data_IF_959276102490
#
_entry.id   IF_959276102490
#
_cell.length_a   1.000
_cell.length_b   1.000
_cell.length_c   1.000
_cell.angle_alpha   90.00
_cell.angle_beta   90.00
_cell.angle_gamma   90.00
#
_symmetry.space_group_name_H-M   'P 1'
#
loop_
_entity.id
_entity.type
_entity.pdbx_description
1 polymer ?
#
# COMPACT_ATOMS: atom_id res chain seq x y z
N UNK A 1 -31.00 -14.53 -10.42
CA UNK A 1 -29.68 -14.31 -9.51
C UNK A 1 -28.81 -13.87 -10.45
N UNK A 2 -28.25 -12.77 -10.28
CA UNK A 2 -27.10 -12.30 -11.07
C UNK A 2 -25.57 -13.49 -11.20
N UNK A 3 -25.18 -13.41 -12.12
CA UNK A 3 -23.14 -14.23 -11.83
C UNK A 3 -22.39 -13.35 -10.92
N UNK A 4 -22.25 -14.26 -9.92
CA UNK A 4 -20.41 -13.81 -9.31
C UNK A 4 -19.82 -12.78 -10.11
N UNK A 5 -19.84 -11.68 -9.49
CA UNK A 5 -18.59 -10.62 -10.20
C UNK A 5 -17.25 -11.31 -9.77
N UNK A 6 -16.19 -10.81 -10.98
CA UNK A 6 -14.84 -11.00 -10.46
C UNK A 6 -13.93 -9.51 -10.31
N UNK A 7 -13.50 -9.39 -9.17
CA UNK A 7 -12.75 -8.47 -8.61
C UNK A 7 -11.20 -8.55 -8.55
N UNK A 8 -10.51 -7.61 -9.40
CA UNK A 8 -8.60 -7.75 -9.32
C UNK A 8 -8.45 -6.18 -8.47
N UNK A 9 -8.12 -6.06 -7.32
CA UNK A 9 -7.42 -4.60 -6.77
C UNK A 9 -5.92 -5.04 -6.98
N UNK A 10 -5.34 -3.34 -7.81
CA UNK A 10 -3.87 -3.66 -7.79
C UNK A 10 -3.07 -2.70 -7.39
N UNK A 11 -2.32 -3.09 -6.19
CA UNK A 11 -1.40 -1.64 -5.47
C UNK A 11 -0.36 -1.70 -5.13
N UNK A 12 0.04 -0.96 -5.49
CA UNK A 12 1.54 -0.77 -5.45
C UNK A 12 2.46 -1.32 -4.29
N UNK A 13 2.33 -0.99 -2.94
CA UNK A 13 2.91 -1.51 -1.71
C UNK A 13 1.02 -2.46 -1.18
N UNK A 14 1.38 -3.37 0.17
CA UNK A 14 0.82 -4.38 0.62
C UNK A 14 -0.20 -3.27 1.30
N UNK A 15 -0.48 -2.33 1.80
CA UNK A 15 -1.28 -1.69 2.00
C UNK A 15 -2.47 -1.02 1.56
N UNK A 16 -1.87 -0.56 0.13
CA UNK A 16 -2.56 0.01 -0.57
C UNK A 16 -3.98 -0.74 -0.93
N UNK A 17 -4.51 -2.32 -1.51
CA UNK A 17 -5.10 -3.22 -1.63
C UNK A 17 -6.11 -2.98 -0.14
N UNK A 18 -5.09 -3.43 0.88
CA UNK A 18 -6.19 -2.91 1.98
C UNK A 18 -7.12 -1.65 3.24
N UNK A 19 -6.02 -0.96 2.90
CA UNK A 19 -6.11 0.49 3.32
C UNK A 19 -7.34 1.30 2.38
N UNK A 20 -7.45 1.55 1.28
CA UNK A 20 -7.74 1.93 0.60
C UNK A 20 -9.39 1.24 -0.25
N UNK A 21 -9.13 -0.55 -0.22
CA UNK A 21 -9.88 -0.64 -1.01
C UNK A 21 -10.79 -2.44 -0.32
N UNK A 22 -10.48 -2.95 1.48
CA UNK A 22 -10.33 -3.89 2.17
C UNK A 22 -11.73 -4.17 2.03
N UNK A 23 -12.48 -2.99 2.64
CA UNK A 23 -13.76 -3.14 3.32
C UNK A 23 -14.53 -3.40 2.17
N UNK A 24 -14.58 -2.87 0.65
CA UNK A 24 -15.36 -3.12 -0.17
C UNK A 24 -15.12 -4.67 -0.99
N UNK A 25 -13.56 -4.96 -1.00
CA UNK A 25 -13.64 -6.23 -0.81
C UNK A 25 -14.21 -7.19 -0.17
N UNK A 26 -14.20 -7.38 0.76
CA UNK A 26 -14.69 -8.00 2.21
C UNK A 26 -15.62 -8.46 1.84
N UNK A 27 -16.93 -7.26 1.47
CA UNK A 27 -18.16 -7.13 1.03
C UNK A 27 -18.79 -7.88 0.11
N UNK A 28 -18.22 -8.29 -1.01
CA UNK A 28 -17.77 -8.85 -2.76
C UNK A 28 -17.53 -10.09 -2.08
N UNK A 29 -16.87 -10.33 -1.35
CA UNK A 29 -15.95 -11.71 -0.78
C UNK A 29 -17.40 -12.34 -0.60
N UNK A 30 -17.94 -11.83 1.02
CA UNK A 30 -19.46 -12.22 1.33
C UNK A 30 -20.78 -12.54 1.01
N UNK A 31 -20.74 -11.64 -0.64
CA UNK A 31 -21.74 -11.55 -1.71
C UNK A 31 -21.19 -13.13 -2.57
N UNK A 32 -20.09 -13.70 -2.08
CA UNK A 32 -19.84 -14.67 -3.08
C UNK A 32 -19.53 -14.76 -4.54
N UNK A 33 -18.89 -12.90 -4.70
CA UNK A 33 -18.31 -12.61 -5.34
C UNK A 33 -16.64 -13.02 -5.20
N UNK A 34 -15.79 -13.27 -6.76
CA UNK A 34 -14.28 -13.68 -6.54
C UNK A 34 -13.59 -12.25 -6.85
N UNK A 35 -12.33 -12.44 -5.74
CA UNK A 35 -11.88 -11.36 -5.44
C UNK A 35 -10.26 -11.62 -4.90
N UNK A 36 -9.70 -11.04 -5.80
CA UNK A 36 -8.13 -11.23 -6.09
C UNK A 36 -6.99 -10.05 -5.70
N UNK A 37 -6.22 -9.69 -5.05
CA UNK A 37 -5.28 -8.88 -4.82
C UNK A 37 -3.41 -9.08 -5.73
N UNK A 38 -3.55 -8.34 -6.40
CA UNK A 38 -2.24 -7.98 -6.90
C UNK A 38 -1.26 -6.86 -6.56
N UNK A 39 -0.23 -6.54 -5.69
CA UNK A 39 0.96 -6.04 -4.83
C UNK A 39 2.08 -6.22 -5.75
N UNK A 40 2.14 -4.91 -6.46
CA UNK A 40 3.24 -4.87 -7.44
C UNK A 40 4.77 -5.14 -7.29
N UNK A 41 4.94 -4.47 -5.78
CA UNK A 41 5.87 -4.76 -4.99
C UNK A 41 6.11 -5.13 -3.42
N UNK A 42 7.34 -5.93 -2.95
CA UNK A 42 6.90 -6.52 -1.47
C UNK A 42 6.86 -5.63 -0.27
N UNK A 43 6.90 -3.97 -0.68
CA UNK A 43 6.58 -3.24 0.28
C UNK A 43 7.77 -3.61 1.53
N UNK A 44 8.96 -3.80 1.41
CA UNK A 44 10.09 -3.58 2.09
C UNK A 44 11.11 -2.31 1.69
N UNK A 45 10.68 -1.49 1.02
CA UNK A 45 11.50 0.13 1.19
C UNK A 45 9.93 0.59 1.48
N UNK A 46 9.72 1.08 3.13
CA UNK A 46 9.20 2.18 3.69
C UNK A 46 9.74 3.33 3.46
N UNK A 47 9.26 3.85 3.17
CA UNK A 47 9.41 5.88 2.77
C UNK A 47 10.00 6.07 4.13
N UNK A 48 8.68 6.05 4.99
CA UNK A 48 8.69 6.50 6.31
C UNK A 48 10.18 5.67 7.32
N UNK A 49 10.09 4.45 6.98
CA UNK A 49 11.12 4.26 7.55
C UNK A 49 13.03 4.25 7.47
N UNK A 50 13.06 4.64 5.72
CA UNK A 50 14.15 4.74 5.28
C UNK A 50 14.46 6.15 6.15
N UNK A 51 12.94 6.85 5.42
CA UNK A 51 13.75 8.60 6.35
C UNK A 51 13.53 8.62 7.49
N UNK A 52 12.43 7.74 8.09
CA UNK A 52 13.03 7.97 9.62
C UNK A 52 14.39 7.73 10.36
N UNK A 53 14.60 6.55 9.58
CA UNK A 53 16.02 6.15 9.90
C UNK A 53 17.48 6.53 9.45
N UNK A 54 17.06 7.75 8.21
CA UNK A 54 18.07 8.81 7.74
C UNK A 54 17.71 10.33 8.94
N UNK A 55 16.48 10.33 9.69
CA UNK A 55 16.48 11.15 10.42
C UNK A 55 16.91 10.87 11.81
N UNK A 56 16.61 9.96 12.65
CA UNK A 56 16.92 9.38 13.74
C UNK A 56 18.28 9.63 13.96
N UNK A 57 19.22 9.52 13.15
CA UNK A 57 20.77 9.61 13.78
C UNK A 57 21.41 11.17 13.83
N UNK A 58 20.35 11.98 13.12
CA UNK A 58 20.60 13.50 12.96
C UNK A 58 20.54 14.13 13.92
N UNK A 59 21.20 15.28 14.17
CA UNK A 59 21.20 16.46 15.21
C UNK A 59 19.81 17.82 14.28
N UNK A 60 20.20 17.64 12.98
CA UNK A 60 19.45 18.78 12.93
C UNK A 60 18.38 17.97 11.59
N UNK A 61 16.85 18.24 11.05
CA UNK A 61 15.95 17.61 10.25
C UNK A 61 17.24 18.48 9.28
N UNK A 62 16.79 17.77 8.33
CA UNK A 62 17.74 18.09 6.58
C UNK A 62 16.50 18.72 5.88
N UNK A 63 17.16 19.23 5.06
CA UNK A 63 16.78 20.68 3.63
C UNK A 63 16.00 19.45 2.98
N UNK A 64 14.63 20.20 2.64
CA UNK A 64 13.51 19.61 1.74
C UNK A 64 14.60 18.95 0.45
N UNK A 65 15.62 19.36 -0.06
CA UNK A 65 16.80 18.71 -1.83
C UNK A 65 17.27 17.85 -1.28
N UNK A 66 17.81 17.29 0.00
CA UNK A 66 18.44 16.34 1.09
C UNK A 66 17.56 15.08 0.98
N UNK A 67 16.12 16.03 0.83
CA UNK A 67 15.36 14.42 1.09
C UNK A 67 14.37 13.88 -0.61
N UNK A 68 14.79 13.99 -1.31
CA UNK A 68 14.30 14.24 -2.95
C UNK A 68 15.00 12.35 -3.59
N UNK A 69 15.96 12.15 -3.09
CA UNK A 69 16.49 10.82 -3.49
C UNK A 69 16.63 9.74 -2.58
N UNK A 70 15.95 10.20 -1.41
CA UNK A 70 15.04 9.16 -0.53
C UNK A 70 13.87 9.22 -1.24
N UNK A 71 13.03 10.41 -1.57
CA UNK A 71 11.72 10.01 -2.47
C UNK A 71 10.87 9.20 -3.47
#
# INVERSE_FOLDING_TARGET
MAKPLRLLSIGAHPADVFDQSGGTMAHHAARGDYVACVVLTHGARVHDAEISEAMFHRDEIPAPEELEPLM
#
